data_IF_885637097293
#
_entry.id   IF_885637097293
#
_cell.length_a   1.000
_cell.length_b   1.000
_cell.length_c   1.000
_cell.angle_alpha   90.00
_cell.angle_beta   90.00
_cell.angle_gamma   90.00
#
_symmetry.space_group_name_H-M   'P 1'
#
loop_
_entity.id
_entity.type
_entity.pdbx_description
1 polymer ?
#
# COMPACT_ATOMS: atom_id res chain seq x y z
N UNK A 1 17.10 10.62 -1.34
CA UNK A 1 15.96 11.63 -1.23
C UNK A 1 15.76 12.19 -0.14
N UNK A 2 16.07 10.89 1.00
CA UNK A 2 15.09 11.70 2.04
C UNK A 2 16.65 12.84 2.97
N UNK A 3 16.98 13.09 2.74
CA UNK A 3 18.61 14.07 3.42
C UNK A 3 18.36 15.34 2.80
N UNK A 4 17.77 15.63 1.57
CA UNK A 4 17.54 16.42 0.43
C UNK A 4 15.91 17.20 1.00
N UNK A 5 15.18 16.37 1.93
CA UNK A 5 14.16 16.88 2.25
C UNK A 5 13.79 17.14 3.80
N UNK A 6 14.78 17.20 4.43
CA UNK A 6 15.54 17.75 5.67
C UNK A 6 13.96 17.10 6.86
N UNK A 7 13.76 16.07 6.38
CA UNK A 7 13.57 14.68 7.57
C UNK A 7 14.04 14.90 8.53
N UNK A 8 13.69 15.48 9.38
CA UNK A 8 14.80 14.91 11.02
C UNK A 8 14.35 13.47 11.50
N UNK A 9 15.36 13.09 12.09
CA UNK A 9 16.00 11.52 12.36
C UNK A 9 15.78 10.71 11.40
N UNK A 10 16.31 10.83 10.39
CA UNK A 10 16.38 9.91 9.80
C UNK A 10 17.28 8.27 9.81
N UNK A 11 18.27 8.73 10.64
CA UNK A 11 18.81 7.36 11.18
C UNK A 11 18.73 6.72 11.43
N UNK A 12 17.16 6.60 12.57
CA UNK A 12 16.99 5.80 13.51
C UNK A 12 15.31 4.98 12.78
N UNK A 13 14.77 5.61 11.88
CA UNK A 13 13.03 5.39 11.16
C UNK A 13 13.44 3.95 10.49
N UNK A 14 12.59 3.08 10.95
CA UNK A 14 12.29 2.01 10.31
C UNK A 14 11.97 2.12 8.93
N UNK A 15 12.48 1.51 8.15
CA UNK A 15 12.60 1.99 6.01
C UNK A 15 10.54 2.28 5.81
N UNK A 16 9.46 1.40 6.67
CA UNK A 16 8.16 1.86 6.09
C UNK A 16 8.04 3.21 6.56
N UNK A 17 8.51 3.60 8.13
CA UNK A 17 8.32 4.79 8.47
C UNK A 17 9.35 6.11 7.22
N UNK A 18 10.41 5.77 7.04
CA UNK A 18 11.33 6.60 6.48
C UNK A 18 10.60 6.62 4.38
N UNK A 19 10.01 5.78 4.19
CA UNK A 19 9.25 5.72 3.56
C UNK A 19 8.31 6.24 3.47
N UNK A 20 7.45 6.47 4.01
CA UNK A 20 6.07 7.33 4.59
C UNK A 20 6.70 8.88 4.44
N UNK A 21 7.47 9.21 5.58
CA UNK A 21 7.91 10.65 5.93
C UNK A 21 8.70 11.09 4.44
N UNK A 22 9.22 10.29 3.18
CA UNK A 22 9.68 11.04 2.13
C UNK A 22 8.21 11.38 0.86
N UNK A 23 7.49 10.16 1.18
CA UNK A 23 6.07 10.52 0.10
C UNK A 23 5.07 11.32 0.84
N UNK A 24 5.07 11.92 1.70
CA UNK A 24 4.35 12.80 2.57
C UNK A 24 4.98 13.93 2.71
N UNK A 25 6.74 14.21 2.73
CA UNK A 25 7.23 15.73 1.83
C UNK A 25 7.16 15.88 0.30
N UNK A 26 7.17 14.97 -0.41
CA UNK A 26 6.40 15.08 -1.91
C UNK A 26 5.47 15.06 -2.16
N UNK A 27 4.38 14.90 -1.68
CA UNK A 27 3.06 15.40 -2.08
C UNK A 27 3.06 16.84 -1.60
N UNK A 28 3.36 17.80 -2.06
CA UNK A 28 2.80 19.17 -1.57
C UNK A 28 1.39 19.40 -1.93
N UNK A 29 0.93 18.66 -2.99
CA UNK A 29 -0.88 19.36 -2.74
C UNK A 29 -1.46 17.63 -3.12
N UNK A 30 -2.77 17.30 -2.27
CA UNK A 30 -3.82 16.07 -2.54
C UNK A 30 -3.50 15.13 -1.75
N UNK A 31 -1.50 14.04 -1.31
CA UNK A 31 -2.06 13.14 -0.58
C UNK A 31 -2.36 12.00 -0.90
N UNK A 32 -2.81 11.52 -2.45
CA UNK A 32 -3.41 10.84 -3.69
C UNK A 32 -1.76 9.73 -3.36
N UNK A 33 -2.25 8.71 -2.63
CA UNK A 33 -1.10 7.59 -3.14
C UNK A 33 -1.39 6.72 -4.01
N UNK A 34 -0.62 5.89 -5.08
CA UNK A 34 -1.26 4.94 -6.12
C UNK A 34 -0.38 3.80 -5.88
N UNK A 35 -0.95 2.70 -5.55
CA UNK A 35 -0.97 1.21 -6.01
C UNK A 35 -1.13 0.30 -7.01
N UNK A 36 -0.49 -0.27 -7.25
CA UNK A 36 -0.50 -1.91 -8.15
C UNK A 36 -0.18 -3.35 -7.36
N UNK A 37 -1.18 -3.99 -8.10
CA UNK A 37 -0.61 -5.53 -7.60
C UNK A 37 -1.43 -6.38 -8.20
N UNK A 38 -0.83 -8.10 -7.92
CA UNK A 38 -1.64 -8.94 -8.30
C UNK A 38 -3.09 -9.17 -7.43
N UNK A 39 -4.26 -9.09 -7.52
CA UNK A 39 -5.28 -9.44 -6.45
C UNK A 39 -5.06 -11.05 -6.01
N UNK A 40 -4.76 -11.20 -4.89
CA UNK A 40 -5.24 -12.70 -4.33
C UNK A 40 -6.23 -12.30 -3.04
N UNK A 41 -7.17 -13.44 -3.33
CA UNK A 41 -8.39 -13.44 -2.54
C UNK A 41 -8.11 -14.42 -1.23
N UNK A 42 -9.03 -13.94 -0.11
CA UNK A 42 -8.46 -15.24 1.00
C UNK A 42 -9.90 -15.74 1.70
N UNK A 43 -10.23 -16.65 2.06
CA UNK A 43 -11.13 -17.64 2.08
C UNK A 43 -12.83 -16.46 2.46
N UNK A 44 -12.20 -16.16 3.74
CA UNK A 44 -12.98 -14.88 3.82
C UNK A 44 -13.35 -13.61 3.44
N UNK A 45 -13.06 -13.59 2.64
CA UNK A 45 -13.76 -13.18 0.80
C UNK A 45 -12.85 -11.70 0.98
N UNK A 46 -12.17 -11.12 1.39
CA UNK A 46 -11.47 -9.97 1.91
C UNK A 46 -10.36 -10.80 0.78
N UNK A 47 -8.99 -9.31 0.39
CA UNK A 47 -7.80 -9.56 -0.93
C UNK A 47 -6.64 -9.12 -0.61
N UNK A 48 -5.50 -8.98 -0.95
CA UNK A 48 -4.23 -8.10 -0.81
C UNK A 48 -3.86 -8.25 -2.35
N UNK A 49 -3.73 -6.95 -3.01
CA UNK A 49 -2.65 -7.02 -4.06
C UNK A 49 -1.21 -7.10 -3.87
N UNK A 50 -0.48 -8.41 -4.30
CA UNK A 50 0.35 -8.57 -4.26
C UNK A 50 1.60 -8.26 -5.26
N UNK A 51 2.33 -7.67 -4.81
CA UNK A 51 3.60 -7.36 -5.48
C UNK A 51 4.37 -8.11 -6.24
N UNK A 52 4.37 -7.79 -7.46
CA UNK A 52 5.33 -8.50 -8.62
C UNK A 52 6.99 -8.69 -8.08
N UNK A 53 7.55 -7.57 -7.45
CA UNK A 53 9.17 -7.00 -6.87
C UNK A 53 9.37 -8.62 -5.99
N UNK A 54 8.03 -8.97 -5.31
CA UNK A 54 8.12 -9.54 -4.07
C UNK A 54 7.99 -11.05 -4.35
N UNK A 55 8.13 -11.58 -5.65
CA UNK A 55 7.40 -12.64 -6.67
C UNK A 55 6.29 -12.96 -5.51
N UNK A 56 5.24 -12.70 -5.49
CA UNK A 56 3.88 -12.60 -5.16
C UNK A 56 3.84 -12.86 -3.26
N UNK A 57 4.77 -13.06 -2.80
CA UNK A 57 4.83 -13.42 -1.28
C UNK A 57 4.47 -12.12 0.03
N UNK A 58 3.48 -12.89 0.38
CA UNK A 58 2.98 -12.01 1.67
C UNK A 58 3.93 -11.25 2.20
N UNK A 59 3.33 -9.39 1.98
CA UNK A 59 4.66 -8.75 2.89
C UNK A 59 3.72 -7.98 3.18
N UNK A 60 4.78 -7.31 4.10
CA UNK A 60 4.10 -5.99 4.46
C UNK A 60 3.39 -4.48 4.19
N UNK A 61 3.92 -4.56 2.97
CA UNK A 61 3.75 -3.22 1.50
C UNK A 61 2.22 -4.11 0.86
N UNK A 62 2.15 -5.49 1.07
CA UNK A 62 0.78 -5.56 0.38
C UNK A 62 -0.34 -4.46 0.83
N UNK A 63 -1.25 -4.18 -0.49
CA UNK A 63 -2.43 -3.38 -0.31
C UNK A 63 -3.94 -4.39 -0.46
N UNK A 64 -4.19 -4.17 0.99
CA UNK A 64 -5.55 -4.71 1.26
C UNK A 64 -7.12 -4.18 0.59
N UNK A 65 -7.96 -5.21 0.21
CA UNK A 65 -9.26 -5.07 -0.36
C UNK A 65 -10.13 -5.41 0.28
N UNK A 66 -11.05 -4.99 0.31
CA UNK A 66 -12.47 -5.10 1.40
C UNK A 66 -13.33 -6.00 -0.24
N UNK A 67 -13.89 -6.94 0.99
CA UNK A 67 -14.90 -7.48 0.45
C UNK A 67 -15.82 -6.74 -0.22
N UNK A 68 -16.14 -5.59 -0.22
CA UNK A 68 -17.27 -4.68 -0.82
C UNK A 68 -16.44 -4.14 -2.04
N UNK A 69 -15.20 -4.07 -2.51
CA UNK A 69 -14.70 -3.81 -3.51
C UNK A 69 -14.44 -4.67 -3.89
N UNK A 70 -14.40 -6.12 -3.74
CA UNK A 70 -13.90 -7.15 -4.86
C UNK A 70 -15.40 -7.38 -5.35
N UNK A 71 -16.96 -7.27 -4.55
CA UNK A 71 -17.75 -7.97 -4.93
C UNK A 71 -18.31 -6.28 -6.01
N UNK A 72 -18.26 -5.73 -5.74
CA UNK A 72 -18.48 -4.46 -6.62
C UNK A 72 -18.25 -4.17 -7.86
N UNK A 73 -16.86 -4.58 -8.23
CA UNK A 73 -15.74 -4.63 -8.94
C UNK A 73 -15.60 -5.79 -10.00
N UNK A 74 -16.95 -6.94 -9.44
CA UNK A 74 -16.52 -8.44 -9.50
C UNK A 74 -15.42 -8.84 -10.05
N UNK A 75 -14.20 -8.55 -9.03
CA UNK A 75 -12.54 -8.88 -9.39
C UNK A 75 -12.63 -10.21 -8.65
N UNK A 76 -11.37 -10.87 -9.64
CA UNK A 76 -10.90 -12.31 -9.35
C UNK A 76 -9.83 -12.39 -8.75
N UNK A 77 -9.15 -13.83 -8.12
CA UNK A 77 -7.73 -13.84 -7.78
C UNK A 77 -7.28 -13.92 -9.55
N UNK A 78 -5.98 -13.25 -9.68
CA UNK A 78 -5.60 -12.78 -10.50
C UNK A 78 -5.08 -11.72 -11.14
N UNK A 79 -6.47 -11.28 -10.87
CA UNK A 79 -6.63 -9.59 -11.65
C UNK A 79 -5.97 -8.81 -11.26
N UNK A 80 -5.05 -8.41 -11.84
CA UNK A 80 -4.13 -6.94 -11.84
C UNK A 80 -5.11 -5.56 -11.69
N UNK A 81 -4.52 -5.21 -10.89
CA UNK A 81 -5.64 -4.29 -9.84
C UNK A 81 -4.76 -2.91 -9.91
N UNK A 82 -4.71 -1.79 -10.28
CA UNK A 82 -3.91 -0.38 -10.17
C UNK A 82 -5.18 0.59 -9.51
N UNK A 83 -4.99 1.89 -8.83
CA UNK A 83 -5.52 2.60 -8.32
C UNK A 83 -5.20 3.43 -7.32
N UNK A 84 -6.07 4.46 -7.17
CA UNK A 84 -5.21 5.43 -5.66
C UNK A 84 -5.48 4.55 -4.14
N UNK A 85 -4.42 4.43 -3.13
CA UNK A 85 -4.72 4.26 -2.56
C UNK A 85 -4.33 5.01 -0.97
N UNK A 86 -4.74 3.98 -0.09
CA UNK A 86 -4.56 5.26 1.76
C UNK A 86 -3.49 4.72 2.47
N UNK A 87 -2.39 5.78 3.20
CA UNK A 87 -1.95 4.93 4.28
C UNK A 87 -3.20 3.93 5.00
N UNK A 88 -2.62 2.94 6.10
CA UNK A 88 -3.20 2.90 7.13
C UNK A 88 -3.31 3.49 8.69
N UNK A 89 -4.51 3.56 8.80
CA UNK A 89 -4.80 4.57 10.01
C UNK A 89 -4.47 3.65 10.87
N UNK A 90 -4.65 4.23 12.07
CA UNK A 90 -3.80 3.94 13.37
C UNK A 90 -3.86 2.57 14.21
N UNK A 91 -4.76 1.98 13.66
CA UNK A 91 -5.51 0.43 14.13
C UNK A 91 -5.00 -0.80 12.93
N UNK A 92 -4.06 0.20 12.04
CA UNK A 92 -4.43 -0.90 10.09
C UNK A 92 -3.00 -1.18 10.17
N UNK A 93 -2.60 -2.11 9.49
CA UNK A 93 -1.51 -2.81 9.05
C UNK A 93 -0.96 -2.48 7.67
N UNK A 94 -1.54 -2.25 6.94
CA UNK A 94 -1.96 -2.28 5.55
C UNK A 94 -2.05 -1.05 4.33
N UNK A 95 -1.70 -0.67 3.46
CA UNK A 95 -2.78 0.35 2.47
C UNK A 95 -3.92 -0.33 1.99
N UNK A 96 -4.76 0.46 1.88
CA UNK A 96 -5.92 0.11 1.79
C UNK A 96 -6.64 1.19 0.39
#
# INVERSE_FOLDING_TARGET
AAKKMKIPGVGNLRKQELIFKILKAQTKEEGLFFGEGVLEILPDGFGFLRSPNTNYLPGPDDIYVSPSQIRRFSLKKGDIVSGQIRPPKASEKFFA
#
